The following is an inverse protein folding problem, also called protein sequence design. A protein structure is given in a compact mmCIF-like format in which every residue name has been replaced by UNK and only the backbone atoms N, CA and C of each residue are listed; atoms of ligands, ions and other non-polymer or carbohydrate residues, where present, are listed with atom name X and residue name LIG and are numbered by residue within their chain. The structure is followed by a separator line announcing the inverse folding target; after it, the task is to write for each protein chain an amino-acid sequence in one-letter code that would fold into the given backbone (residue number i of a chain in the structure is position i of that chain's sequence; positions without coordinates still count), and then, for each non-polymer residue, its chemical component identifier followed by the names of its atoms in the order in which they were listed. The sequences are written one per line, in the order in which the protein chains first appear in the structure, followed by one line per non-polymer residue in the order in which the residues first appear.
data_IF_870503276957
#
_entry.id   IF_870503276957
#
_cell.length_a   1.000
_cell.length_b   1.000
_cell.length_c   1.000
_cell.angle_alpha   90.00
_cell.angle_beta   90.00
_cell.angle_gamma   90.00
#
_symmetry.space_group_name_H-M   'P 1'
#
loop_
_entity.id
_entity.type
_entity.pdbx_description
1 polymer ?
#
# COMPACT_ATOMS: atom_id res chain seq x y z
N UNK A 1 -4.28 4.33 22.47
CA UNK A 1 -4.54 6.13 22.71
C UNK A 1 -4.77 6.03 24.25
N UNK A 2 -5.72 5.85 24.73
CA UNK A 2 -5.98 5.40 26.09
C UNK A 2 -4.36 5.45 27.30
N UNK A 3 -3.46 4.89 27.08
CA UNK A 3 -2.03 5.09 27.62
C UNK A 3 -1.59 5.62 27.32
N UNK A 4 -1.85 6.38 26.37
CA UNK A 4 -0.48 7.90 25.30
C UNK A 4 -1.70 9.05 26.27
N UNK A 5 -3.00 9.24 26.70
CA UNK A 5 -3.61 10.35 27.23
C UNK A 5 -3.29 10.35 28.45
N UNK A 6 -3.12 8.69 29.33
CA UNK A 6 -2.63 9.10 30.57
C UNK A 6 -1.25 9.19 30.68
N UNK A 7 -0.24 9.06 29.79
CA UNK A 7 1.11 9.66 30.06
C UNK A 7 1.44 11.11 29.68
N UNK A 8 0.24 11.72 29.12
CA UNK A 8 0.25 13.52 28.68
C UNK A 8 0.63 14.24 30.47
N UNK A 9 1.70 14.79 30.46
CA UNK A 9 1.42 15.74 32.01
C UNK A 9 0.70 16.88 31.61
N UNK A 10 0.07 16.79 33.48
CA UNK A 10 -0.84 18.08 33.19
C UNK A 10 -0.25 18.97 32.70
N UNK A 11 -0.56 20.01 31.91
CA UNK A 11 -0.39 21.34 31.51
C UNK A 11 -0.07 21.50 30.03
N UNK A 12 0.75 20.19 30.00
CA UNK A 12 0.94 19.94 28.46
C UNK A 12 -0.24 20.19 27.25
N UNK A 13 0.13 21.09 25.78
CA UNK A 13 -1.13 20.91 25.17
C UNK A 13 -0.69 19.26 24.20
N UNK A 14 -1.70 19.13 23.82
CA UNK A 14 -2.03 17.87 22.74
C UNK A 14 -2.44 18.44 21.42
N UNK A 15 -1.84 18.34 20.46
CA UNK A 15 -2.62 18.53 19.02
C UNK A 15 -2.00 17.40 18.05
N UNK A 16 -3.79 17.20 18.14
CA UNK A 16 -3.74 15.99 17.14
C UNK A 16 -4.04 16.08 15.71
N UNK A 17 -3.11 15.44 14.73
CA UNK A 17 -3.53 15.32 13.09
C UNK A 17 -3.97 14.02 12.86
N UNK A 18 -5.14 14.94 12.24
CA UNK A 18 -5.27 13.29 10.92
C UNK A 18 -6.18 13.32 10.00
N UNK A 19 -6.28 12.75 8.96
CA UNK A 19 -7.54 12.45 8.16
C UNK A 19 -8.79 11.55 8.44
N UNK A 20 -10.37 12.39 9.15
CA UNK A 20 -11.34 11.51 9.63
C UNK A 20 -12.46 10.44 8.64
N UNK A 21 -11.95 11.14 7.33
CA UNK A 21 -12.44 10.43 5.89
C UNK A 21 -11.60 9.44 5.56
N UNK A 22 -10.47 9.15 5.68
CA UNK A 22 -9.83 7.90 5.62
C UNK A 22 -10.50 6.73 6.15
N UNK A 23 -9.85 5.72 6.36
CA UNK A 23 -10.06 4.43 7.28
C UNK A 23 -9.76 4.37 8.11
N UNK A 24 -9.82 4.36 9.12
CA UNK A 24 -10.03 4.22 11.10
C UNK A 24 -8.52 3.30 11.20
N UNK A 25 -7.62 3.75 11.99
CA UNK A 25 -6.85 2.88 12.83
C UNK A 25 -7.43 1.50 13.03
N UNK A 26 -6.49 0.18 12.48
CA UNK A 26 -6.74 -1.08 12.89
C UNK A 26 -7.30 -0.68 14.72
N UNK A 27 -7.94 -1.75 14.76
CA UNK A 27 -8.57 -1.97 16.48
C UNK A 27 -9.89 -1.57 16.63
N UNK A 28 -10.16 -1.49 18.21
CA UNK A 28 -11.21 -0.58 18.55
C UNK A 28 -11.31 0.65 18.90
N UNK A 29 -12.26 1.22 18.33
CA UNK A 29 -12.67 2.75 17.96
C UNK A 29 -12.44 3.32 17.25
N UNK A 30 -13.09 4.78 17.30
CA UNK A 30 -12.51 5.84 16.50
C UNK A 30 -12.28 7.08 16.88
N UNK A 31 -11.28 7.16 17.16
CA UNK A 31 -10.43 7.93 18.22
C UNK A 31 -10.67 9.05 17.62
N UNK A 32 -10.55 9.37 16.74
CA UNK A 32 -10.00 10.71 16.11
C UNK A 32 -11.20 11.48 15.90
N UNK A 33 -12.33 10.74 15.40
CA UNK A 33 -13.57 11.34 14.84
C UNK A 33 -14.74 10.82 16.40
N UNK A 34 -14.41 10.68 16.86
CA UNK A 34 -14.89 10.67 18.64
C UNK A 34 -14.40 12.01 19.33
N UNK A 35 -13.57 12.23 19.38
CA UNK A 35 -12.58 13.31 19.33
C UNK A 35 -13.47 14.75 18.63
N UNK A 36 -13.23 14.55 17.85
CA UNK A 36 -13.66 15.68 16.46
C UNK A 36 -15.02 15.87 16.73
N UNK A 37 -16.16 15.13 17.22
CA UNK A 37 -17.25 14.99 17.66
C UNK A 37 -17.83 15.64 18.75
N UNK A 38 -17.17 15.49 20.05
CA UNK A 38 -17.23 16.07 21.14
C UNK A 38 -16.63 17.14 22.07
N UNK A 39 -17.14 17.94 22.66
CA UNK A 39 -16.71 18.83 23.21
C UNK A 39 -15.87 17.98 24.80
N UNK A 40 -14.51 18.80 24.68
CA UNK A 40 -13.75 20.26 24.63
C UNK A 40 -12.79 20.43 23.66
N UNK A 41 -12.72 19.73 22.09
CA UNK A 41 -11.68 19.19 21.44
C UNK A 41 -12.24 20.65 20.59
N UNK A 42 -11.19 21.72 20.48
CA UNK A 42 -10.84 22.68 19.50
C UNK A 42 -11.01 21.85 18.17
N UNK A 43 -11.56 22.22 17.31
CA UNK A 43 -11.39 21.48 15.88
C UNK A 43 -11.26 22.36 15.12
N UNK A 44 -9.85 21.96 14.08
CA UNK A 44 -9.94 23.16 12.69
C UNK A 44 -9.87 21.73 11.37
N UNK A 45 -10.55 22.38 10.83
CA UNK A 45 -10.66 21.57 9.26
C UNK A 45 -10.00 22.59 8.31
N UNK A 46 -9.00 21.16 7.97
CA UNK A 46 -8.35 21.92 6.52
C UNK A 46 -9.49 21.85 5.19
N UNK A 47 -10.11 22.34 4.28
CA UNK A 47 -11.00 21.65 3.29
C UNK A 47 -10.31 22.47 1.81
N UNK A 48 -9.32 22.49 2.09
CA UNK A 48 -8.39 23.17 0.34
C UNK A 48 -7.04 22.62 0.46
N UNK A 49 -6.80 21.51 -0.49
CA UNK A 49 -6.20 20.69 -1.08
C UNK A 49 -5.07 21.57 -1.83
N UNK A 50 -4.09 21.76 -1.27
CA UNK A 50 -2.75 22.47 -2.01
C UNK A 50 -1.95 21.70 -2.44
N UNK A 51 -2.01 20.69 -2.47
CA UNK A 51 -1.23 19.11 -2.69
C UNK A 51 -0.57 19.18 -4.40
N UNK A 52 -1.72 19.28 -5.21
CA UNK A 52 -1.79 18.93 -6.80
C UNK A 52 -2.41 20.73 -7.05
N UNK A 53 -2.60 20.76 -8.36
CA UNK A 53 -2.85 22.04 -9.01
C UNK A 53 -4.89 21.94 -8.92
N UNK A 54 -5.42 22.75 -9.24
CA UNK A 54 -6.76 23.10 -8.63
C UNK A 54 -7.41 21.99 -10.02
N UNK A 55 -6.67 21.86 -10.80
CA UNK A 55 -7.24 20.71 -12.10
C UNK A 55 -7.01 19.78 -12.05
N UNK A 56 -6.66 18.53 -10.91
CA UNK A 56 -6.20 17.55 -10.57
C UNK A 56 -7.26 16.48 -10.35
N UNK A 57 -7.47 15.60 -11.12
CA UNK A 57 -8.51 14.42 -11.36
C UNK A 57 -8.27 13.67 -9.81
N UNK A 58 -6.89 13.53 -9.34
CA UNK A 58 -7.27 12.79 -7.54
C UNK A 58 -7.97 13.35 -6.95
N UNK A 59 -7.64 14.84 -6.65
CA UNK A 59 -8.18 15.57 -6.21
C UNK A 59 -9.88 15.81 -6.29
N UNK A 60 -9.95 16.23 -7.37
CA UNK A 60 -11.58 16.21 -7.90
C UNK A 60 -12.25 14.56 -7.63
N UNK A 61 -11.52 13.88 -7.64
CA UNK A 61 -12.32 12.38 -7.68
C UNK A 61 -12.52 12.09 -6.19
N UNK A 62 -11.51 12.30 -5.38
CA UNK A 62 -11.27 12.42 -3.98
C UNK A 62 -12.78 12.91 -3.24
N UNK A 63 -12.70 14.96 -3.77
CA UNK A 63 -14.46 15.76 -3.09
C UNK A 63 -15.36 15.16 -3.85
N UNK A 64 -15.00 13.89 -5.11
CA UNK A 64 -16.55 13.90 -5.44
C UNK A 64 -17.00 12.20 -4.55
N UNK A 65 -15.84 11.27 -4.14
CA UNK A 65 -16.28 10.61 -3.55
C UNK A 65 -16.65 10.84 -1.99
N UNK A 66 -16.28 11.60 -1.40
CA UNK A 66 -16.91 12.21 0.11
C UNK A 66 -17.74 12.90 -0.25
N UNK A 67 -18.28 13.39 -1.15
CA UNK A 67 -19.86 13.72 -1.20
C UNK A 67 -20.86 12.82 -1.58
N UNK A 68 -20.64 11.66 -2.38
CA UNK A 68 -20.91 10.47 -2.50
C UNK A 68 -21.37 10.22 -3.73
N UNK A 69 -20.65 11.25 -4.86
CA UNK A 69 -20.83 10.77 -6.45
C UNK A 69 -20.70 9.86 -6.87
N UNK A 70 -20.97 8.94 -7.65
CA UNK A 70 -20.98 7.27 -7.51
C UNK A 70 -20.51 7.21 -9.28
N UNK A 71 -19.99 8.46 -9.64
CA UNK A 71 -19.61 7.75 -11.13
C UNK A 71 -18.08 8.65 -10.74
N UNK A 72 -16.86 8.11 -11.44
CA UNK A 72 -15.61 8.27 -11.41
C UNK A 72 -15.06 9.48 -12.36
N UNK A 73 -15.97 10.27 -12.98
CA UNK A 73 -15.86 11.31 -14.09
C UNK A 73 -15.25 10.97 -15.24
N UNK A 74 -14.14 9.96 -15.57
CA UNK A 74 -13.15 9.48 -16.40
C UNK A 74 -13.22 7.86 -16.51
N UNK A 75 -13.46 7.57 -17.53
CA UNK A 75 -13.51 6.37 -17.60
C UNK A 75 -13.02 5.46 -19.42
N UNK A 76 -12.35 5.00 -19.28
CA UNK A 76 -11.72 4.65 -20.24
C UNK A 76 -12.51 2.83 -20.49
N UNK A 77 -12.68 2.23 -21.67
CA UNK A 77 -13.21 0.56 -21.42
C UNK A 77 -12.22 0.49 -22.76
N UNK A 78 -10.71 0.75 -23.08
CA UNK A 78 -10.08 0.16 -23.80
C UNK A 78 -8.49 0.85 -22.86
N UNK A 79 -7.89 -0.01 -22.94
CA UNK A 79 -6.25 0.11 -22.18
C UNK A 79 -5.59 1.27 -23.75
N UNK A 80 -6.04 0.92 -24.66
CA UNK A 80 -5.15 1.58 -26.08
C UNK A 80 -5.60 2.77 -26.07
N UNK A 81 -6.62 3.57 -25.49
CA UNK A 81 -7.28 4.60 -25.20
C UNK A 81 -6.40 5.89 -24.44
N UNK A 82 -5.68 5.03 -23.47
CA UNK A 82 -5.62 5.97 -22.45
C UNK A 82 -4.41 6.90 -22.43
N UNK A 83 -4.76 8.10 -21.60
CA UNK A 83 -4.53 9.23 -21.87
C UNK A 83 -3.46 9.54 -20.72
N UNK A 84 -1.71 9.73 -20.99
CA UNK A 84 -0.66 9.79 -19.94
C UNK A 84 -0.58 11.01 -19.35
N UNK A 85 -1.81 12.15 -20.01
CA UNK A 85 -1.43 13.43 -19.46
C UNK A 85 -2.06 13.05 -18.10
N UNK A 86 -3.18 12.59 -18.07
CA UNK A 86 -4.65 12.18 -16.47
C UNK A 86 -3.57 11.54 -15.56
N UNK A 87 -3.83 12.52 -14.70
CA UNK A 87 -3.68 12.00 -13.13
C UNK A 87 -4.28 11.11 -12.35
N UNK A 88 -5.86 11.20 -12.71
CA UNK A 88 -6.71 9.61 -12.45
C UNK A 88 -7.30 9.09 -14.01
N UNK A 89 -7.56 7.68 -14.10
CA UNK A 89 -8.02 7.21 -14.60
C UNK A 89 -9.03 5.78 -14.49
N UNK A 90 -9.90 5.63 -14.59
CA UNK A 90 -10.69 4.77 -14.42
C UNK A 90 -10.48 3.65 -15.58
N UNK A 91 -10.13 2.23 -15.32
CA UNK A 91 -10.37 1.26 -16.64
C UNK A 91 -11.71 0.35 -16.34
N UNK A 92 -12.14 0.08 -17.10
CA UNK A 92 -13.51 -0.68 -17.32
C UNK A 92 -13.16 -1.95 -17.49
N UNK A 93 -13.57 -3.06 -16.03
CA UNK A 93 -12.66 -4.51 -16.25
C UNK A 93 -13.73 -5.06 -15.30
N UNK A 94 -14.89 -5.84 -16.01
CA UNK A 94 -15.91 -6.37 -14.93
C UNK A 94 -15.54 -7.85 -14.74
N UNK A 95 -14.65 -8.59 -15.20
CA UNK A 95 -14.22 -9.62 -15.18
C UNK A 95 -12.72 -10.16 -14.42
N UNK A 96 -12.44 -10.53 -12.90
CA UNK A 96 -11.48 -10.86 -12.35
C UNK A 96 -10.38 -11.10 -13.48
N UNK A 97 -9.76 -11.61 -14.20
CA UNK A 97 -9.28 -11.97 -15.60
C UNK A 97 -9.02 -10.99 -16.11
N UNK A 98 -10.02 -10.26 -16.55
CA UNK A 98 -9.61 -8.59 -17.37
C UNK A 98 -8.99 -7.59 -16.10
N UNK A 99 -9.24 -7.45 -15.46
CA UNK A 99 -8.84 -6.61 -13.75
C UNK A 99 -6.85 -7.04 -14.17
N UNK A 100 -7.03 -8.27 -13.45
CA UNK A 100 -5.26 -8.94 -13.72
C UNK A 100 -4.60 -8.51 -14.95
N UNK A 101 -5.25 -8.64 -15.93
CA UNK A 101 -4.52 -8.40 -17.45
C UNK A 101 -4.23 -7.15 -17.80
N UNK A 102 -5.05 -6.14 -17.16
CA UNK A 102 -4.91 -4.93 -17.06
C UNK A 102 -3.89 -4.11 -16.56
N UNK A 103 -4.04 -4.55 -15.58
CA UNK A 103 -2.72 -4.64 -14.02
C UNK A 103 -1.55 -4.53 -14.76
N UNK A 104 -1.68 -6.32 -15.37
CA UNK A 104 -0.13 -6.23 -15.70
C UNK A 104 0.32 -5.72 -16.66
N UNK A 105 -0.39 -5.30 -17.37
CA UNK A 105 -0.31 -4.14 -18.18
C UNK A 105 0.46 -3.19 -17.74
N UNK A 106 -0.19 -2.74 -17.07
CA UNK A 106 0.12 -1.02 -16.65
C UNK A 106 0.82 -1.31 -16.28
N UNK A 107 1.40 -2.30 -14.92
CA UNK A 107 2.68 -2.42 -14.05
C UNK A 107 3.89 -2.37 -14.99
N UNK A 108 3.48 -3.33 -16.32
CA UNK A 108 5.49 -3.89 -16.85
C UNK A 108 4.68 -3.13 -18.06
N UNK A 109 4.27 -2.57 -18.93
CA UNK A 109 4.15 -2.04 -19.86
C UNK A 109 3.60 -0.15 -19.98
N UNK A 110 2.60 0.00 -19.44
CA UNK A 110 2.21 1.25 -20.00
C UNK A 110 2.99 2.27 -18.97
N UNK A 111 2.65 2.23 -17.87
CA UNK A 111 3.39 2.82 -16.93
C UNK A 111 4.67 3.52 -16.87
N UNK A 112 5.51 2.30 -16.98
CA UNK A 112 6.84 2.65 -17.11
C UNK A 112 7.65 3.67 -18.55
N UNK A 113 7.09 2.77 -19.86
CA UNK A 113 6.74 3.59 -20.82
C UNK A 113 6.28 5.26 -21.03
N UNK A 114 5.47 5.19 -20.13
CA UNK A 114 4.82 6.71 -20.34
C UNK A 114 5.22 7.35 -19.30
N UNK A 115 5.27 7.13 -18.34
CA UNK A 115 6.00 8.09 -17.12
C UNK A 115 7.39 8.28 -16.72
N UNK A 116 8.18 7.03 -17.48
CA UNK A 116 9.52 6.95 -17.16
C UNK A 116 9.72 6.93 -15.09
N UNK A 117 9.03 5.77 -15.07
CA UNK A 117 9.47 5.32 -13.81
C UNK A 117 9.88 3.72 -13.53
N UNK A 118 10.37 3.86 -12.26
CA UNK A 118 10.46 2.45 -11.79
C UNK A 118 9.35 1.63 -11.12
N UNK A 119 9.05 0.46 -12.06
CA UNK A 119 7.35 0.20 -11.35
C UNK A 119 7.48 -0.84 -10.38
N UNK A 120 8.80 -1.36 -9.75
CA UNK A 120 9.20 -2.45 -8.49
C UNK A 120 9.51 -0.64 -7.46
N UNK A 121 9.99 0.14 -7.46
CA UNK A 121 10.01 1.40 -6.75
C UNK A 121 8.69 2.90 -6.44
N UNK A 122 7.94 2.31 -7.23
CA UNK A 122 7.42 3.72 -7.73
C UNK A 122 6.06 3.46 -7.68
N UNK A 123 5.53 2.44 -8.58
CA UNK A 123 4.10 2.13 -8.30
C UNK A 123 3.52 1.10 -7.06
N UNK A 124 2.69 0.95 -6.49
CA UNK A 124 2.46 0.23 -5.53
C UNK A 124 0.66 -0.09 -6.14
N UNK A 125 0.58 -1.55 -6.03
CA UNK A 125 -0.84 -1.92 -6.20
C UNK A 125 -1.57 -2.26 -4.81
N UNK A 126 -2.95 -1.39 -4.90
CA UNK A 126 -3.57 -1.88 -3.54
C UNK A 126 -5.02 -1.96 -3.64
N UNK A 127 -4.66 -3.29 -2.94
CA UNK A 127 -6.25 -4.64 -2.92
C UNK A 127 -7.10 -4.18 -1.83
N UNK A 128 -8.37 -4.62 -2.05
CA UNK A 128 -9.10 -4.33 -0.88
C UNK A 128 -8.88 -6.25 -0.30
N UNK A 129 -8.50 -7.06 -0.65
CA UNK A 129 -9.06 -8.33 -0.10
C UNK A 129 -7.78 -9.21 -0.69
N UNK A 130 -7.78 -9.56 0.25
CA UNK A 130 -6.16 -10.61 0.49
C UNK A 130 -6.34 -12.20 -0.17
N UNK A 131 -7.39 -12.81 -0.73
CA UNK A 131 -7.65 -13.99 -1.09
C UNK A 131 -9.07 -13.80 -2.61
N UNK A 132 -8.82 -14.54 -3.79
CA UNK A 132 -9.82 -14.98 -4.61
C UNK A 132 -8.67 -13.96 -5.61
N UNK A 133 -9.76 -13.90 -6.67
CA UNK A 133 -8.76 -13.12 -8.23
C UNK A 133 -8.53 -12.13 -8.63
N UNK A 134 -8.83 -11.61 -7.56
CA UNK A 134 -8.22 -9.32 -7.33
C UNK A 134 -7.57 -9.53 -6.13
N UNK A 135 -7.21 -10.80 -5.54
CA UNK A 135 -6.90 -10.27 -4.30
C UNK A 135 -5.31 -10.37 -4.19
N UNK A 136 -4.34 -9.92 -2.87
CA UNK A 136 -3.11 -9.65 -2.86
C UNK A 136 -2.29 -11.05 -3.20
N UNK A 137 -2.70 -12.15 -2.78
CA UNK A 137 -1.56 -13.24 -3.04
C UNK A 137 -1.28 -13.50 -4.52
N UNK A 138 -2.79 -13.71 -5.42
CA UNK A 138 -2.85 -13.60 -6.83
C UNK A 138 -2.30 -12.61 -7.46
N UNK A 139 -2.31 -11.66 -7.07
CA UNK A 139 -1.56 -9.89 -7.70
C UNK A 139 -0.06 -10.39 -7.13
N UNK A 140 0.24 -10.32 -6.46
CA UNK A 140 1.94 -10.77 -6.17
C UNK A 140 2.30 -11.69 -7.15
N UNK A 141 1.95 -13.41 -7.05
CA UNK A 141 2.58 -14.39 -7.76
C UNK A 141 2.15 -13.38 -8.94
N UNK A 142 1.21 -12.96 -9.69
CA UNK A 142 1.69 -12.71 -10.96
C UNK A 142 2.67 -11.55 -11.52
N UNK A 143 2.48 -10.08 -10.81
CA UNK A 143 3.19 -9.46 -10.76
C UNK A 143 4.87 -9.84 -10.36
N UNK A 144 4.83 -10.70 -9.97
CA UNK A 144 6.32 -11.20 -9.36
C UNK A 144 6.55 -11.62 -11.05
N UNK A 145 5.75 -12.33 -11.25
CA UNK A 145 6.61 -13.17 -12.69
C UNK A 145 6.63 -12.17 -13.70
N UNK A 146 5.47 -10.98 -13.79
CA UNK A 146 5.57 -9.69 -14.71
C UNK A 146 6.60 -8.77 -14.89
N UNK A 147 7.16 -8.71 -13.42
CA UNK A 147 8.12 -7.40 -13.45
C UNK A 147 9.67 -8.18 -12.93
N UNK A 148 9.85 -9.27 -12.46
CA UNK A 148 10.85 -10.05 -11.98
C UNK A 148 10.46 -11.33 -11.91
N UNK A 149 10.60 -11.97 -13.80
CA UNK A 149 10.41 -13.27 -13.84
C UNK A 149 11.83 -13.85 -13.52
N UNK A 150 11.89 -15.63 -13.06
CA UNK A 150 12.62 -16.06 -13.06
C UNK A 150 13.61 -16.19 -14.37
N UNK A 151 15.09 -15.71 -13.94
CA UNK A 151 15.92 -15.89 -15.04
C UNK A 151 16.30 -17.46 -15.91
N UNK A 152 16.15 -17.11 -17.20
CA UNK A 152 16.28 -18.33 -17.98
C UNK A 152 18.12 -18.41 -18.01
N UNK A 153 18.04 -19.81 -17.81
CA UNK A 153 19.37 -20.33 -17.32
C UNK A 153 20.60 -19.90 -17.96
N UNK A 154 20.42 -19.05 -19.09
CA UNK A 154 21.54 -18.70 -19.75
C UNK A 154 21.93 -17.02 -19.73
N UNK A 155 21.04 -16.32 -18.58
CA UNK A 155 21.16 -14.93 -18.18
C UNK A 155 22.05 -14.91 -16.81
N UNK A 156 22.33 -15.79 -16.01
CA UNK A 156 22.90 -15.86 -15.12
C UNK A 156 24.38 -15.66 -14.67
N UNK A 157 24.71 -14.10 -15.43
CA UNK A 157 26.16 -13.69 -15.54
C UNK A 157 26.10 -12.05 -15.24
N UNK A 158 24.84 -11.50 -14.39
CA UNK A 158 24.74 -10.56 -13.82
C UNK A 158 24.64 -10.39 -12.32
N UNK A 159 25.46 -10.44 -11.55
CA UNK A 159 25.15 -9.91 -10.45
C UNK A 159 25.51 -8.77 -10.30
N UNK A 160 24.97 -7.43 -9.39
CA UNK A 160 25.49 -6.28 -9.25
C UNK A 160 26.75 -6.02 -9.36
N UNK A 161 27.62 -5.09 -9.81
CA UNK A 161 28.93 -5.31 -10.09
C UNK A 161 29.61 -4.52 -8.70
N UNK A 162 28.62 -3.89 -7.89
CA UNK A 162 29.14 -3.22 -6.75
C UNK A 162 28.85 -3.94 -5.45
N UNK A 163 28.52 -5.50 -5.87
CA UNK A 163 28.35 -6.70 -4.80
C UNK A 163 29.80 -7.74 -4.94
N UNK A 164 31.08 -7.02 -4.39
CA UNK A 164 31.94 -7.78 -4.54
C UNK A 164 32.37 -7.63 -2.79
N UNK A 165 31.95 -9.33 -2.21
CA UNK A 165 31.87 -9.30 -0.93
C UNK A 165 33.48 -9.40 -0.64
N UNK A 166 34.49 -8.30 0.52
CA UNK A 166 35.43 -8.20 0.35
C UNK A 166 36.45 -8.91 0.89
N UNK A 167 36.28 -10.47 0.56
CA UNK A 167 37.03 -11.58 0.82
C UNK A 167 37.29 -12.35 -0.36
N UNK A 168 37.86 -12.21 -1.33
CA UNK A 168 38.34 -13.05 -2.23
C UNK A 168 39.36 -12.17 -2.85
N UNK A 169 40.67 -12.71 -2.19
CA UNK A 169 42.00 -12.69 -3.35
C UNK A 169 42.46 -14.29 -3.00
N UNK A 170 42.75 -14.42 -4.54
CA UNK A 170 43.21 -15.57 -4.98
C UNK A 170 42.76 -17.07 -4.31
N UNK A 171 41.90 -17.71 -5.26
CA UNK A 171 42.40 -18.89 -5.17
C UNK A 171 41.23 -19.42 -6.62
N UNK A 172 41.63 -20.39 -7.41
CA UNK A 172 41.88 -21.22 -8.30
C UNK A 172 40.07 -21.32 -9.39
N UNK A 173 40.10 -20.52 -10.63
CA UNK A 173 38.87 -21.39 -10.83
C UNK A 173 38.62 -23.12 -11.09
N UNK A 174 38.22 -23.69 -10.38
CA UNK A 174 36.89 -24.59 -10.79
C UNK A 174 35.93 -25.00 -9.83
N UNK A 175 34.80 -25.18 -11.01
CA UNK A 175 33.59 -25.38 -9.89
C UNK A 175 32.69 -24.95 -8.93
N UNK A 176 32.57 -23.24 -9.90
CA UNK A 176 31.84 -22.33 -8.47
C UNK A 176 30.45 -22.91 -9.31
N UNK A 177 29.83 -23.38 -8.29
CA UNK A 177 28.54 -23.24 -8.33
C UNK A 177 27.60 -22.16 -8.55
N UNK A 178 26.57 -21.95 -9.91
CA UNK A 178 25.57 -20.94 -10.21
C UNK A 178 25.23 -20.31 -8.54
N UNK A 179 24.95 -18.92 -8.30
CA UNK A 179 25.14 -18.53 -7.21
C UNK A 179 23.15 -18.19 -6.78
N UNK A 180 22.59 -18.93 -6.39
CA UNK A 180 21.61 -18.89 -5.96
C UNK A 180 20.50 -17.88 -6.41
N UNK A 181 19.76 -17.66 -7.26
CA UNK A 181 18.95 -16.20 -7.82
C UNK A 181 17.28 -16.05 -6.95
N UNK A 182 17.06 -17.23 -6.19
CA UNK A 182 16.23 -17.42 -5.40
C UNK A 182 16.02 -18.44 -4.66
N UNK A 183 15.16 -18.22 -3.56
CA UNK A 183 15.09 -18.89 -2.34
C UNK A 183 13.86 -19.33 -1.92
N UNK A 184 13.32 -20.58 -1.68
CA UNK A 184 12.11 -20.92 -1.09
C UNK A 184 11.75 -21.07 0.82
N UNK A 185 10.85 -20.17 0.99
CA UNK A 185 10.39 -20.48 1.93
C UNK A 185 8.84 -20.66 2.84
N UNK A 186 8.43 -21.39 2.88
CA UNK A 186 6.92 -21.98 2.79
C UNK A 186 6.18 -22.22 1.70
N UNK A 187 4.81 -21.33 1.13
CA UNK A 187 4.83 -21.24 -0.07
C UNK A 187 5.16 -20.37 -0.80
N UNK A 188 6.18 -19.45 -0.76
CA UNK A 188 6.74 -18.24 -1.30
C UNK A 188 7.99 -18.72 -1.71
N UNK A 189 8.04 -17.74 -3.15
CA UNK A 189 9.58 -17.72 -3.72
C UNK A 189 9.98 -16.57 -3.86
N UNK A 190 11.59 -15.66 -3.04
CA UNK A 190 11.99 -15.05 -2.75
C UNK A 190 13.09 -14.68 -4.41
N UNK A 191 13.05 -13.68 -4.83
CA UNK A 191 14.25 -13.62 -5.60
C UNK A 191 14.94 -12.55 -5.79
N UNK A 192 15.72 -12.48 -6.30
CA UNK A 192 16.76 -11.33 -6.16
C UNK A 192 15.95 -9.85 -7.11
N UNK A 193 15.65 -9.07 -6.83
CA UNK A 193 15.19 -7.55 -7.31
C UNK A 193 13.91 -7.67 -6.78
N UNK A 194 13.05 -8.75 -6.15
CA UNK A 194 11.53 -8.70 -5.35
C UNK A 194 11.35 -7.35 -4.56
N UNK A 195 10.59 -6.87 -4.89
CA UNK A 195 9.75 -6.19 -3.57
C UNK A 195 9.04 -6.69 -2.52
N UNK A 196 9.60 -6.32 -1.58
CA UNK A 196 9.01 -6.99 -0.45
C UNK A 196 8.51 -5.78 0.76
N UNK A 197 7.81 -6.37 1.54
CA UNK A 197 7.58 -5.36 2.84
C UNK A 197 7.75 -6.29 4.56
N UNK A 198 8.11 -5.31 5.32
CA UNK A 198 8.10 -6.16 6.54
C UNK A 198 6.64 -6.09 7.42
N UNK A 199 6.43 -7.03 8.07
CA UNK A 199 5.26 -7.41 8.75
C UNK A 199 4.86 -7.45 9.88
N UNK A 200 6.20 -7.35 10.54
CA UNK A 200 6.29 -7.16 12.18
C UNK A 200 7.57 -6.08 12.59
N UNK A 201 7.80 -4.84 13.71
CA UNK A 201 8.18 -4.69 13.95
C UNK A 201 9.60 -5.41 14.35
N UNK A 202 10.92 -5.02 13.77
CA UNK A 202 11.80 -5.43 14.48
C UNK A 202 12.63 -4.16 15.03
N UNK A 203 13.31 -3.88 16.28
CA UNK A 203 14.07 -3.23 16.95
C UNK A 203 15.13 -3.03 16.82
N UNK A 204 15.85 -4.41 16.47
CA UNK A 204 17.43 -4.48 16.29
C UNK A 204 17.71 -4.21 15.30
N UNK A 205 17.08 -4.92 13.76
CA UNK A 205 17.67 -4.42 12.93
C UNK A 205 16.91 -3.03 12.10
N UNK A 206 16.14 -2.36 13.17
CA UNK A 206 15.77 -1.04 12.69
C UNK A 206 14.70 -1.02 11.68
N UNK A 207 13.88 -2.30 11.46
CA UNK A 207 12.60 -2.15 10.46
C UNK A 207 11.47 -2.55 10.95
N UNK A 208 10.53 -1.49 10.44
CA UNK A 208 9.10 -1.59 11.50
C UNK A 208 8.24 -2.08 10.14
N UNK A 209 7.17 -3.12 10.88
CA UNK A 209 5.77 -2.58 9.65
C UNK A 209 5.28 -2.27 9.11
N UNK A 210 5.49 -2.33 8.01
CA UNK A 210 4.89 -1.57 6.38
C UNK A 210 5.95 -1.16 5.60
N UNK A 211 7.32 -1.05 6.41
CA UNK A 211 8.72 -1.17 5.64
C UNK A 211 8.95 -1.89 4.43
N UNK A 212 8.68 -1.37 3.00
CA UNK A 212 9.27 -1.62 2.01
C UNK A 212 10.83 -1.71 1.48
N UNK A 213 11.19 -2.84 0.86
CA UNK A 213 12.50 -2.78 0.23
C UNK A 213 12.56 -3.80 -0.89
N UNK A 214 13.87 -4.15 -0.96
CA UNK A 214 14.11 -4.71 -2.21
C UNK A 214 15.09 -5.69 -2.30
N UNK A 215 14.86 -6.76 -2.45
CA UNK A 215 15.85 -8.02 -2.55
C UNK A 215 17.15 -7.62 -2.93
N UNK A 216 18.44 -7.47 -2.43
CA UNK A 216 19.46 -7.49 -3.26
C UNK A 216 20.54 -8.44 -3.53
N UNK A 217 20.60 -9.32 -2.32
CA UNK A 217 21.40 -10.62 -2.49
C UNK A 217 20.96 -11.75 -1.87
N UNK A 218 21.13 -13.14 -2.45
CA UNK A 218 20.75 -14.22 -1.71
C UNK A 218 22.31 -15.10 -1.21
N UNK A 219 22.91 -15.52 0.29
CA UNK A 219 23.52 -16.28 0.48
C UNK A 219 23.81 -17.67 -0.75
N UNK A 220 25.36 -17.61 -0.57
CA UNK A 220 25.74 -18.44 -1.70
C UNK A 220 25.34 -19.86 -0.83
N UNK A 221 24.87 -20.47 0.03
CA UNK A 221 24.31 -21.46 0.55
C UNK A 221 22.80 -21.54 1.16
N UNK A 222 22.18 -20.59 0.77
CA UNK A 222 20.58 -20.45 0.76
C UNK A 222 20.47 -19.89 2.22
N UNK A 223 21.57 -19.49 3.23
CA UNK A 223 21.03 -19.39 4.34
C UNK A 223 19.86 -17.98 4.77
N UNK A 224 20.00 -17.07 3.85
CA UNK A 224 19.49 -15.86 4.22
C UNK A 224 19.49 -15.06 2.84
N UNK A 225 18.94 -14.06 3.17
CA UNK A 225 18.98 -13.17 1.76
C UNK A 225 19.45 -11.45 2.56
N UNK A 226 19.42 -10.43 1.43
CA UNK A 226 20.04 -8.88 1.90
C UNK A 226 18.76 -8.11 1.12
N UNK A 227 17.92 -7.19 1.93
CA UNK A 227 17.21 -6.46 1.62
C UNK A 227 17.39 -5.15 1.77
N UNK A 228 17.31 -4.45 0.61
CA UNK A 228 17.81 -2.78 0.74
C UNK A 228 16.04 -2.37 1.06
N UNK A 229 16.51 -1.77 2.69
CA UNK A 229 15.06 -0.92 2.84
C UNK A 229 15.96 0.74 2.94
N UNK A 230 15.52 1.74 3.59
CA UNK A 230 16.24 2.95 3.31
C UNK A 230 18.08 2.48 4.08
N UNK A 231 18.32 1.32 4.88
CA UNK A 231 19.83 0.85 4.81
C UNK A 231 19.49 -0.62 4.28
N UNK A 232 20.68 -1.51 3.91
CA UNK A 232 20.74 -2.68 3.56
C UNK A 232 20.70 -3.62 5.31
N UNK A 233 19.92 -4.58 5.21
CA UNK A 233 19.35 -5.30 6.25
C UNK A 233 19.62 -6.77 5.98
N UNK A 234 20.35 -7.79 6.60
CA UNK A 234 20.46 -9.34 6.39
C UNK A 234 19.59 -10.31 7.38
N UNK A 235 19.11 -10.80 6.73
CA UNK A 235 17.56 -11.77 6.90
C UNK A 235 18.15 -13.27 7.04
N UNK A 236 18.46 -14.17 7.89
CA UNK A 236 18.36 -15.38 8.14
C UNK A 236 17.15 -15.92 7.30
N UNK A 237 17.44 -17.40 6.77
CA UNK A 237 15.93 -18.05 6.49
C UNK A 237 15.01 -17.95 7.28
N UNK A 238 14.90 -18.64 8.74
CA UNK A 238 14.24 -17.99 10.06
C UNK A 238 13.68 -16.87 10.00
N UNK A 239 14.56 -16.05 9.37
CA UNK A 239 13.66 -14.38 9.55
C UNK A 239 12.57 -14.03 8.89
N UNK A 240 12.94 -15.04 7.01
CA UNK A 240 11.92 -14.72 6.15
C UNK A 240 10.25 -14.84 6.29
N UNK A 241 9.88 -15.35 7.62
CA UNK A 241 8.59 -15.20 8.21
C UNK A 241 7.91 -13.71 8.61
N UNK A 242 8.87 -12.92 8.60
CA UNK A 242 9.38 -11.18 8.64
C UNK A 242 8.66 -10.39 7.87
N UNK A 243 9.15 -11.32 6.19
CA UNK A 243 8.37 -10.83 5.49
C UNK A 243 7.43 -10.99 4.63
N UNK A 244 6.70 -10.14 3.44
CA UNK A 244 6.14 -10.84 2.52
C UNK A 244 6.34 -9.98 1.24
N UNK A 245 6.00 -10.22 -0.31
CA UNK A 245 6.04 -10.01 -1.44
C UNK A 245 5.28 -8.67 -1.42
N UNK A 246 5.68 -7.41 -1.94
CA UNK A 246 4.47 -6.32 -1.64
C UNK A 246 4.61 -5.39 -3.11
N UNK A 247 4.51 -6.33 -3.96
CA UNK A 247 4.37 -5.94 -5.49
C UNK A 247 2.79 -5.48 -5.66
N UNK A 248 1.89 -6.15 -4.47
CA UNK A 248 0.16 -5.75 -4.35
C UNK A 248 0.25 -5.95 -2.75
N UNK A 249 -0.41 -4.91 -2.09
CA UNK A 249 -0.66 -4.74 -0.59
C UNK A 249 -2.09 -4.35 -0.26
N UNK A 250 -2.47 -4.19 0.84
CA UNK A 250 -3.67 -4.31 1.33
C UNK A 250 -4.00 -2.90 1.54
N UNK A 251 -5.01 -1.89 0.84
CA UNK A 251 -5.19 -0.58 0.80
C UNK A 251 -4.97 0.08 2.72
N UNK A 252 -5.79 -0.79 3.90
CA UNK A 252 -5.25 -0.70 5.07
C UNK A 252 -3.65 -1.06 5.44
N UNK A 253 -2.41 -1.39 4.47
CA UNK A 253 -1.13 -1.50 4.81
C UNK A 253 -0.50 -0.08 4.12
N UNK A 254 -1.24 0.53 3.79
CA UNK A 254 -0.79 1.66 2.64
C UNK A 254 -1.02 2.82 3.43
N UNK A 255 -1.75 2.59 4.14
CA UNK A 255 -1.56 3.70 5.40
C UNK A 255 -0.49 4.29 5.93
N UNK A 256 -0.58 5.57 6.02
CA UNK A 256 0.68 6.30 6.41
C UNK A 256 1.44 6.42 5.05
N UNK A 257 1.91 5.43 4.37
CA UNK A 257 2.69 5.64 2.87
C UNK A 257 2.20 6.48 1.79
N UNK A 258 2.56 6.89 0.70
CA UNK A 258 2.42 7.55 -0.28
C UNK A 258 3.47 7.20 -1.54
N UNK A 259 2.77 6.80 -2.59
CA UNK A 259 3.37 6.41 -4.00
C UNK A 259 3.39 7.09 -4.78
N UNK A 260 4.33 7.35 -5.60
CA UNK A 260 4.05 8.18 -7.05
C UNK A 260 2.46 7.72 -7.65
N UNK A 261 2.69 6.18 -8.07
CA UNK A 261 1.88 5.44 -9.05
C UNK A 261 1.21 4.39 -8.07
N UNK A 262 -0.65 4.57 -8.44
CA UNK A 262 -1.56 3.85 -7.82
C UNK A 262 -1.89 3.07 -8.49
N UNK A 263 -2.41 1.78 -8.41
CA UNK A 263 -3.55 0.86 -9.50
C UNK A 263 -4.11 0.23 -8.01
N UNK A 264 -5.18 0.33 -8.04
CA UNK A 264 -6.62 -0.48 -7.15
C UNK A 264 -7.20 -0.66 -7.95
N UNK A 265 -7.22 -2.42 -7.89
CA UNK A 265 -8.62 -3.36 -8.43
C UNK A 265 -9.90 -2.96 -7.37
N UNK A 266 -10.67 -2.57 -8.36
CA UNK A 266 -11.80 -2.61 -7.62
C UNK A 266 -12.87 -3.93 -7.90
N UNK A 267 -13.53 -4.52 -7.81
CA UNK A 267 -14.02 -6.01 -8.36
C UNK A 267 -15.72 -6.37 -7.42
N UNK A 268 -16.55 -6.83 -8.13
CA UNK A 268 -17.88 -6.78 -7.31
C UNK A 268 -17.75 -7.92 -6.43
N UNK A 269 -16.71 -9.15 -6.39
CA UNK A 269 -16.43 -9.69 -5.68
C UNK A 269 -15.73 -9.34 -4.02
N UNK A 270 -15.08 -8.38 -4.60
CA UNK A 270 -15.10 -7.04 -3.18
C UNK A 270 -15.93 -6.89 -2.32
N UNK A 271 -17.10 -7.07 -2.29
CA UNK A 271 -18.14 -5.92 -1.88
C UNK A 271 -18.98 -5.91 -0.52
N UNK A 272 -18.18 -7.17 0.08
CA UNK A 272 -18.20 -7.09 2.01
C UNK A 272 -17.50 -5.82 2.64
N UNK A 273 -15.62 -5.37 1.52
CA UNK A 273 -14.74 -4.57 2.09
C UNK A 273 -15.14 -3.23 1.44
N UNK A 274 -15.92 -2.97 0.35
CA UNK A 274 -16.23 -1.85 -0.71
C UNK A 274 -16.96 -1.04 0.26
N UNK A 275 -16.11 0.24 0.59
CA UNK A 275 -16.89 1.33 1.43
C UNK A 275 -16.05 2.26 1.21
N UNK A 276 -16.65 3.49 0.99
CA UNK A 276 -16.53 4.86 0.66
C UNK A 276 -14.84 5.11 1.46
N UNK A 277 -14.79 5.22 2.56
CA UNK A 277 -13.44 5.63 3.11
C UNK A 277 -12.43 4.54 2.55
N UNK A 278 -12.48 3.55 2.00
CA UNK A 278 -11.74 2.75 1.74
C UNK A 278 -11.06 2.81 0.34
N UNK A 279 -12.26 3.55 -0.85
CA UNK A 279 -11.77 3.77 -2.07
C UNK A 279 -10.75 5.72 -1.53
N UNK A 280 -11.82 6.31 -1.17
CA UNK A 280 -10.66 7.56 -1.03
C UNK A 280 -9.34 7.52 0.16
N UNK A 281 -8.90 6.23 0.99
CA UNK A 281 -7.88 6.07 1.42
C UNK A 281 -6.65 5.78 -0.05
N UNK A 282 -7.45 4.71 -0.58
CA UNK A 282 -6.75 4.02 -1.58
C UNK A 282 -5.88 5.27 -2.72
N UNK A 283 -6.71 5.98 -3.20
CA UNK A 283 -6.61 7.32 -3.76
C UNK A 283 -5.93 8.30 -3.51
N UNK A 284 -6.29 8.31 -2.06
CA UNK A 284 -5.03 9.52 -1.51
C UNK A 284 -3.76 9.18 -1.27
N UNK A 285 -3.17 7.70 -1.43
CA UNK A 285 -1.65 7.65 -1.30
C UNK A 285 -0.93 7.71 -2.28
N UNK A 286 -2.15 7.99 -3.73
CA UNK A 286 -1.12 8.26 -4.88
C UNK A 286 -0.50 9.46 -4.75
N UNK A 287 0.69 9.88 -5.64
CA UNK A 287 1.36 11.10 -5.74
C UNK A 287 0.81 12.16 -6.73
N UNK A 288 0.87 11.13 -7.83
CA UNK A 288 1.08 11.73 -9.01
C UNK A 288 0.14 10.63 -10.24
N UNK A 289 -0.17 9.92 -10.09
CA UNK A 289 -1.01 9.05 -10.93
C UNK A 289 -2.09 7.75 -10.28
N UNK A 290 -3.35 7.85 -10.52
CA UNK A 290 -4.24 6.79 -10.05
C UNK A 290 -4.73 6.01 -11.29
N UNK A 291 -4.84 4.41 -11.07
CA UNK A 291 -5.16 4.08 -12.04
C UNK A 291 -6.25 3.13 -11.52
N UNK A 292 -7.69 3.11 -11.40
CA UNK A 292 -8.54 2.27 -10.91
C UNK A 292 -9.13 1.15 -11.63
N UNK A 293 -8.66 0.01 -11.63
CA UNK A 293 -8.97 -1.38 -12.82
C UNK A 293 -10.47 -1.96 -12.25
N UNK A 294 -11.62 -1.84 -12.51
CA UNK A 294 -12.76 -2.75 -12.21
C UNK A 294 -14.07 -2.11 -12.95
N UNK A 295 -15.01 -2.78 -11.90
CA UNK A 295 -16.54 -2.62 -12.08
C UNK A 295 -16.78 -1.20 -11.82
N UNK A 296 -17.29 -0.65 -12.79
CA UNK A 296 -18.35 0.56 -12.37
C UNK A 296 -19.33 0.54 -10.82
N UNK A 297 -20.24 -0.64 -10.97
CA UNK A 297 -20.91 -1.04 -9.98
C UNK A 297 -19.81 -1.28 -8.84
N UNK A 298 -19.19 -1.98 -9.04
CA UNK A 298 -18.71 -2.28 -7.96
C UNK A 298 -17.82 -0.67 -6.86
N UNK A 299 -17.18 0.25 -8.12
CA UNK A 299 -16.96 1.51 -7.47
C UNK A 299 -18.37 2.34 -6.84
N UNK A 300 -19.19 2.56 -7.49
CA UNK A 300 -20.76 2.44 -7.07
C UNK A 300 -21.53 2.55 -6.29
N UNK A 301 -21.29 0.88 -5.76
CA UNK A 301 -21.57 0.30 -4.50
C UNK A 301 -20.43 0.66 -3.37
N UNK A 302 -19.16 0.86 -3.49
CA UNK A 302 -18.30 1.61 -2.26
C UNK A 302 -18.71 2.65 -2.18
N UNK A 303 -19.06 3.81 -3.12
CA UNK A 303 -19.46 4.92 -2.25
C UNK A 303 -20.77 5.10 -1.92
N UNK A 304 -21.46 4.41 -2.21
CA UNK A 304 -22.74 4.53 -1.74
C UNK A 304 -22.46 3.86 -0.40
N UNK A 305 -21.25 2.92 -0.05
CA UNK A 305 -21.59 2.51 1.49
C UNK A 305 -20.47 3.53 2.23
N UNK A 306 -21.23 4.18 2.90
CA UNK A 306 -20.61 5.03 4.06
C UNK A 306 -20.93 4.70 5.47
N UNK A 307 -21.36 3.43 5.31
CA UNK A 307 -21.50 2.42 6.88
C UNK A 307 -20.20 2.65 7.29
N UNK A 308 -19.46 3.42 8.51
CA UNK A 308 -18.41 3.45 9.53
C UNK A 308 -19.11 2.19 10.12
N UNK A 309 -18.07 1.07 10.30
CA UNK A 309 -18.41 0.07 11.27
C UNK A 309 -18.77 0.92 12.70
N UNK A 310 -19.58 0.81 13.57
CA UNK A 310 -20.07 1.34 14.59
C UNK A 310 -19.29 0.76 15.29
N UNK A 311 -18.42 1.23 15.71
CA UNK A 311 -17.16 0.73 16.80
C UNK A 311 -17.97 1.14 18.16
N UNK A 312 -18.61 0.09 18.99
CA UNK A 312 -18.86 0.76 20.45
C UNK A 312 -17.96 0.66 21.71
N UNK A 313 -17.70 1.58 21.58
CA UNK A 313 -16.74 2.37 22.33
C UNK A 313 -17.20 3.12 23.62
N UNK A 314 -18.17 3.73 22.95
CA UNK A 314 -18.65 5.20 24.34
C UNK A 314 -18.09 6.10 24.56
N UNK A 315 -16.57 6.06 23.89
CA UNK A 315 -15.53 7.10 23.73
C UNK A 315 -16.33 8.73 24.28
N UNK A 316 -17.01 8.95 23.05
CA UNK A 316 -17.91 10.19 22.78
C UNK A 316 -19.20 10.50 23.86
N UNK A 317 -19.80 9.53 24.39
CA UNK A 317 -20.66 9.88 25.57
C UNK A 317 -19.98 9.62 26.73
N UNK A 318 -18.95 9.08 26.90
CA UNK A 318 -17.74 9.53 28.26
C UNK A 318 -17.75 10.94 28.27
N UNK A 319 -17.51 11.17 27.42
CA UNK A 319 -16.10 12.81 27.32
C UNK A 319 -16.97 13.70 27.20
N UNK A 320 -18.75 13.52 27.07
CA UNK A 320 -19.87 14.49 27.31
C UNK A 320 -20.14 14.58 28.82
N UNK A 321 -20.04 13.08 29.26
CA UNK A 321 -20.52 13.53 30.49
C UNK A 321 -19.73 14.08 31.36
N UNK A 322 -18.39 14.04 31.04
CA UNK A 322 -17.01 14.70 32.19
C UNK A 322 -17.06 16.19 31.45
N UNK A 323 -17.29 16.26 30.53
CA UNK A 323 -17.50 18.24 30.19
C UNK A 323 -18.65 18.48 31.11
N UNK A 324 -19.86 17.44 30.71
CA UNK A 324 -20.90 18.53 31.96
C UNK A 324 -20.71 18.57 33.31
N UNK A 325 -19.75 17.08 34.02
CA UNK A 325 -19.58 17.54 35.20
C UNK A 325 -18.91 18.45 35.41
N UNK A 326 -17.62 18.80 34.36
CA UNK A 326 -16.82 20.32 34.83
C UNK A 326 -17.88 21.33 34.81
N UNK A 327 -18.66 21.78 33.83
CA UNK A 327 -19.58 23.34 34.06
C UNK A 327 -20.41 23.03 35.42
N UNK A 328 -20.46 22.23 35.93
CA UNK A 328 -21.26 21.90 37.06
C UNK A 328 -20.28 22.20 38.74
N UNK A 329 -19.30 22.37 38.67
CA UNK A 329 -18.31 23.30 39.75
C UNK A 329 -17.97 24.58 39.63
#
# INVERSE_FOLDING_TARGET
AASLFQAIPSGAHLLLVGDADQLPSVGAGNVLGDLMAAPPAKVTRLDTIYRQGKESGIVTTAHAILKGETHPGMTFRSLRDLDPSKDFTFIEAEQPEQCLQAIKYLAKEYIPKSHNIDPTRDLQVMSPMHRGSGGITILNTELQEALNPKPKAESRLHSDPDYAPAAQTHFREKTRKPLPVEIEYGSSTFRIGDKVIQTRNNYDKNVYNGDTGIIKAIAADSSGITIEFDERVEYTKGELSEIQHAYAISIHKSQGSEYPVAIIPLLKQHFLLLQRNLVYTGITRARRKVYIVGSLDAYAMAIKNNKQQIRRTHLQTRLRRACECQDSE
#
